data_IF_948879188408
#
_entry.id   IF_948879188408
#
_cell.length_a   1.000
_cell.length_b   1.000
_cell.length_c   1.000
_cell.angle_alpha   90.00
_cell.angle_beta   90.00
_cell.angle_gamma   90.00
#
_symmetry.space_group_name_H-M   'P 1'
#
loop_
_entity.id
_entity.type
_entity.pdbx_description
1 polymer ?
#
# COMPACT_ATOMS: atom_id res chain seq x y z
N UNK A 1 21.75 -19.09 8.66
CA UNK A 1 20.11 -17.97 8.21
C UNK A 1 19.66 -17.25 9.04
N UNK A 2 19.84 -16.34 9.34
CA UNK A 2 18.86 -15.86 10.94
C UNK A 2 17.10 -16.47 10.85
N UNK A 3 16.80 -16.32 11.63
CA UNK A 3 15.13 -16.76 11.62
C UNK A 3 14.08 -15.60 11.06
N UNK A 4 13.04 -15.50 10.19
CA UNK A 4 12.57 -14.81 9.82
C UNK A 4 11.70 -14.28 10.97
N UNK A 5 11.64 -14.28 11.82
CA UNK A 5 11.43 -13.60 13.18
C UNK A 5 12.27 -12.58 13.29
N UNK A 6 13.33 -12.85 13.59
CA UNK A 6 14.41 -12.13 14.01
C UNK A 6 14.56 -10.96 13.30
N UNK A 7 14.71 -11.67 11.78
CA UNK A 7 14.34 -10.24 10.44
C UNK A 7 13.75 -8.88 10.71
N UNK A 8 11.89 -9.07 11.54
CA UNK A 8 10.86 -9.03 11.62
C UNK A 8 10.37 -8.01 12.86
N UNK A 9 12.01 -7.99 14.33
CA UNK A 9 11.63 -7.90 15.42
C UNK A 9 11.22 -5.84 15.15
N UNK A 10 11.94 -5.42 14.70
CA UNK A 10 12.06 -3.80 14.66
C UNK A 10 12.39 -3.22 13.36
N UNK A 11 12.24 -3.60 12.39
CA UNK A 11 12.94 -3.65 11.15
C UNK A 11 11.75 -3.12 9.97
N UNK A 12 11.99 -2.14 9.39
CA UNK A 12 11.47 -2.00 8.16
C UNK A 12 10.93 -2.90 6.97
N UNK A 13 9.64 -3.32 7.47
CA UNK A 13 9.14 -4.45 5.85
C UNK A 13 9.68 -3.93 4.42
N UNK A 14 9.89 -2.64 4.25
CA UNK A 14 10.62 -2.47 3.56
C UNK A 14 12.28 -2.15 2.83
N UNK A 15 13.12 -2.82 3.74
CA UNK A 15 14.22 -2.41 3.93
C UNK A 15 14.65 -3.80 3.14
N UNK A 16 15.74 -3.07 2.11
CA UNK A 16 16.60 -3.67 1.09
C UNK A 16 18.07 -3.77 1.59
N UNK A 17 18.29 -4.88 0.89
CA UNK A 17 19.85 -5.31 0.78
C UNK A 17 20.54 -4.21 -0.48
N UNK A 18 22.11 -4.49 -0.08
CA UNK A 18 23.06 -4.06 -1.43
C UNK A 18 22.42 -4.36 -2.52
N UNK A 19 21.54 -5.08 -2.85
CA UNK A 19 21.13 -4.82 -4.15
C UNK A 19 19.98 -3.89 -4.48
N UNK A 20 19.10 -3.55 -3.52
CA UNK A 20 18.14 -2.93 -3.68
C UNK A 20 17.00 -4.30 -3.62
N UNK A 21 17.06 -5.30 -3.09
CA UNK A 21 16.59 -6.26 -2.64
C UNK A 21 15.72 -6.54 -1.58
N UNK A 22 13.80 -6.02 -1.11
CA UNK A 22 13.28 -6.55 -0.34
C UNK A 22 13.05 -7.93 0.02
N UNK A 23 12.46 -8.29 0.88
CA UNK A 23 11.87 -9.60 1.51
C UNK A 23 11.18 -10.12 0.63
N UNK A 24 10.35 -9.16 -0.02
CA UNK A 24 9.07 -9.47 -1.12
C UNK A 24 10.04 -10.11 -2.33
N UNK A 25 11.26 -9.48 -2.92
CA UNK A 25 11.96 -10.01 -3.79
C UNK A 25 12.67 -11.25 -3.60
N UNK A 26 13.03 -11.70 -2.45
CA UNK A 26 13.64 -12.84 -2.26
C UNK A 26 12.62 -14.08 -1.97
N UNK A 27 11.28 -13.46 -1.32
CA UNK A 27 10.07 -14.58 -1.31
C UNK A 27 9.56 -15.10 -2.71
N UNK A 28 9.60 -13.89 -3.59
CA UNK A 28 9.04 -14.19 -5.08
C UNK A 28 9.62 -14.80 -5.75
N UNK A 29 11.14 -14.66 -5.81
CA UNK A 29 12.11 -15.68 -6.48
C UNK A 29 12.03 -16.96 -5.99
N UNK A 30 12.01 -16.87 -4.75
CA UNK A 30 12.02 -18.39 -3.85
C UNK A 30 10.67 -19.40 -3.76
N UNK A 31 9.42 -18.83 -4.53
CA UNK A 31 8.15 -19.39 -4.56
C UNK A 31 7.61 -19.23 -3.15
N UNK A 32 7.95 -18.42 -2.35
CA UNK A 32 7.46 -18.64 -0.70
C UNK A 32 5.53 -17.79 -0.72
N UNK A 33 4.83 -18.42 -1.47
CA UNK A 33 3.47 -17.82 -1.25
C UNK A 33 3.11 -17.28 0.29
N UNK A 34 3.54 -17.93 0.98
CA UNK A 34 2.69 -17.76 2.51
C UNK A 34 3.87 -16.50 3.29
N UNK A 35 4.85 -16.58 3.08
CA UNK A 35 5.61 -15.07 3.37
C UNK A 35 4.93 -13.91 2.58
N UNK A 36 4.71 -14.16 0.87
CA UNK A 36 4.18 -12.64 0.00
C UNK A 36 3.12 -12.57 0.86
N UNK A 37 2.21 -13.34 1.45
CA UNK A 37 0.98 -12.83 1.97
C UNK A 37 1.09 -11.79 3.37
N UNK A 38 2.03 -12.42 4.19
CA UNK A 38 2.51 -11.94 5.63
C UNK A 38 3.02 -10.50 5.12
N UNK A 39 4.26 -10.79 4.17
CA UNK A 39 4.67 -9.40 3.42
C UNK A 39 3.39 -8.41 3.37
N UNK A 40 2.34 -9.02 2.24
CA UNK A 40 1.35 -7.95 1.99
C UNK A 40 0.47 -7.32 2.97
N UNK A 41 -0.08 -8.10 4.18
CA UNK A 41 -0.62 -7.71 5.06
C UNK A 41 0.40 -6.80 6.07
N UNK A 42 1.70 -6.95 5.91
CA UNK A 42 2.35 -5.90 6.87
C UNK A 42 2.87 -4.35 5.92
N UNK A 43 2.17 -4.41 5.08
CA UNK A 43 1.74 -3.72 4.05
C UNK A 43 3.68 -3.13 3.25
N UNK A 44 4.08 -4.06 3.03
CA UNK A 44 5.12 -4.42 2.04
C UNK A 44 4.78 -4.15 0.39
N UNK A 45 5.58 -3.02 0.59
CA UNK A 45 6.07 -2.70 -0.96
C UNK A 45 5.81 -3.22 -2.54
N UNK A 46 4.86 -3.25 -3.06
CA UNK A 46 4.99 -4.36 -4.54
C UNK A 46 5.79 -3.62 -5.57
N UNK A 47 5.51 -2.45 -5.71
CA UNK A 47 6.76 -1.47 -6.94
C UNK A 47 8.52 -0.96 -6.43
N UNK A 48 8.57 -1.75 -5.34
CA UNK A 48 10.33 -1.46 -5.54
C UNK A 48 10.63 -2.27 -6.12
N UNK A 49 11.85 -1.91 -6.73
CA UNK A 49 13.04 -2.32 -8.13
C UNK A 49 14.24 -2.57 -7.10
N UNK A 50 14.88 -3.59 -7.46
CA UNK A 50 15.95 -4.45 -7.13
C UNK A 50 17.17 -3.07 -8.25
N UNK A 51 18.35 -3.81 -8.04
CA UNK A 51 19.35 -2.78 -8.65
C UNK A 51 19.16 -3.09 -10.45
N UNK A 52 18.32 -3.93 -10.65
CA UNK A 52 18.07 -4.55 -12.30
C UNK A 52 17.07 -3.89 -12.88
N UNK A 53 16.34 -3.12 -11.58
CA UNK A 53 15.15 -2.36 -12.21
C UNK A 53 14.01 -3.78 -12.11
N UNK A 54 13.87 -5.19 -11.42
CA UNK A 54 13.22 -5.92 -11.42
C UNK A 54 12.16 -5.17 -9.72
N UNK A 55 10.96 -5.66 -9.91
CA UNK A 55 10.04 -5.69 -9.05
C UNK A 55 9.76 -7.42 -8.48
N UNK A 56 9.54 -7.47 -7.57
CA UNK A 56 9.06 -8.75 -6.98
C UNK A 56 8.13 -9.62 -7.89
N UNK A 57 7.09 -8.76 -8.92
CA UNK A 57 6.54 -9.65 -9.69
C UNK A 57 7.56 -10.15 -11.13
N UNK A 58 8.54 -9.36 -11.23
CA UNK A 58 9.14 -9.69 -12.16
C UNK A 58 10.25 -10.92 -11.72
N UNK A 59 10.58 -10.95 -10.90
CA UNK A 59 10.88 -11.99 -9.86
C UNK A 59 9.87 -13.36 -9.80
N UNK A 60 9.02 -13.13 -9.53
CA UNK A 60 7.97 -14.51 -9.64
C UNK A 60 7.93 -15.05 -10.81
N UNK A 61 7.87 -14.02 -11.95
CA UNK A 61 7.49 -14.18 -13.38
C UNK A 61 8.80 -14.97 -14.24
N UNK A 62 10.01 -14.70 -13.41
CA UNK A 62 11.28 -15.02 -14.38
C UNK A 62 11.19 -16.71 -13.74
N UNK A 63 10.88 -17.32 -12.37
CA UNK A 63 10.93 -18.16 -12.03
C UNK A 63 9.60 -19.14 -12.23
N UNK A 64 8.69 -18.65 -12.85
CA UNK A 64 7.61 -18.88 -12.99
C UNK A 64 6.13 -19.46 -11.84
N UNK A 65 6.38 -18.82 -11.17
CA UNK A 65 5.87 -18.66 -9.34
C UNK A 65 4.18 -18.06 -9.97
N UNK A 66 3.39 -18.65 -10.47
CA UNK A 66 1.88 -18.15 -11.23
C UNK A 66 1.04 -18.07 -10.18
N UNK A 67 1.23 -18.55 -9.01
CA UNK A 67 0.02 -18.05 -7.80
C UNK A 67 0.66 -17.37 -6.76
N UNK A 68 1.94 -16.80 -7.04
CA UNK A 68 2.69 -15.80 -6.18
C UNK A 68 2.20 -14.62 -7.43
N UNK A 69 2.38 -14.50 -8.72
CA UNK A 69 2.13 -14.06 -9.37
C UNK A 69 0.75 -12.76 -9.51
N UNK A 70 -0.29 -14.36 -9.53
CA UNK A 70 -1.57 -13.69 -9.38
C UNK A 70 -1.84 -12.97 -7.84
N UNK A 71 -1.28 -13.25 -7.35
CA UNK A 71 -1.56 -12.55 -5.50
C UNK A 71 -0.79 -11.13 -5.50
N UNK A 72 0.46 -11.06 -6.34
CA UNK A 72 0.94 -9.50 -6.19
C UNK A 72 0.04 -8.78 -7.15
N UNK A 73 -0.45 -9.34 -8.51
CA UNK A 73 -0.89 -8.59 -9.43
C UNK A 73 -2.40 -7.98 -9.07
N UNK A 74 -2.95 -8.54 -8.47
CA UNK A 74 -4.55 -8.21 -7.51
C UNK A 74 -4.12 -8.06 -6.60
N UNK A 75 -3.20 -7.88 -5.83
CA UNK A 75 -3.04 -6.80 -4.77
C UNK A 75 -2.41 -5.44 -5.52
N UNK A 76 -1.89 -5.29 -6.53
CA UNK A 76 -1.43 -4.23 -6.91
C UNK A 76 -2.95 -3.24 -8.01
N UNK A 77 -3.63 -4.28 -8.38
CA UNK A 77 -4.62 -3.40 -9.31
C UNK A 77 -5.34 -2.99 -8.48
N UNK A 78 -5.84 -3.88 -7.32
CA UNK A 78 -6.51 -3.00 -6.07
C UNK A 78 -5.99 -1.69 -5.45
N UNK A 79 -4.87 -1.68 -5.14
CA UNK A 79 -4.39 -0.15 -4.69
C UNK A 79 -4.75 0.46 -5.94
N UNK A 80 -4.38 0.67 -6.66
CA UNK A 80 -4.95 1.55 -8.01
C UNK A 80 -6.04 1.94 -8.25
N UNK A 81 -6.55 1.04 -7.97
CA UNK A 81 -8.43 1.18 -8.42
C UNK A 81 -8.80 1.90 -6.97
N UNK A 82 -8.61 1.71 -5.41
CA UNK A 82 -8.85 2.64 -4.34
C UNK A 82 -8.51 3.50 -5.13
N UNK A 83 -6.99 3.71 -5.34
CA UNK A 83 -6.49 5.37 -5.06
C UNK A 83 -7.66 6.18 -6.65
N UNK A 84 -7.81 5.55 -7.65
CA UNK A 84 -8.70 6.04 -8.31
C UNK A 84 -10.69 6.21 -7.57
N UNK A 85 -10.70 5.52 -6.91
CA UNK A 85 -11.99 5.34 -6.05
C UNK A 85 -11.60 6.88 -5.39
N UNK A 86 -10.72 6.95 -4.45
CA UNK A 86 -10.71 8.35 -3.47
C UNK A 86 -10.35 8.97 -3.99
N UNK A 87 -10.11 9.56 -5.98
CA UNK A 87 -9.71 10.52 -6.22
C UNK A 87 -10.91 11.03 -6.66
N UNK A 88 -11.79 10.40 -7.25
CA UNK A 88 -13.00 10.31 -7.50
C UNK A 88 -14.54 10.67 -6.60
N UNK A 89 -13.69 10.21 -5.33
CA UNK A 89 -14.76 10.24 -4.50
C UNK A 89 -16.14 9.36 -4.91
N UNK A 90 -15.75 8.18 -5.32
CA UNK A 90 -16.68 7.25 -5.41
C UNK A 90 -16.53 6.56 -4.06
N UNK A 91 -17.31 6.75 -3.12
CA UNK A 91 -17.00 6.03 -1.99
C UNK A 91 -18.10 4.47 -2.03
N UNK A 92 -18.49 4.11 -3.26
CA UNK A 92 -19.35 2.55 -3.57
C UNK A 92 -18.64 2.00 -3.82
N UNK A 93 -17.30 2.19 -4.57
CA UNK A 93 -16.58 1.36 -5.48
C UNK A 93 -15.31 1.08 -4.08
N UNK A 94 -14.92 2.56 -3.29
CA UNK A 94 -14.42 2.39 -2.13
C UNK A 94 -14.81 1.73 -1.10
N UNK A 95 -15.68 0.96 -1.31
CA UNK A 95 -16.71 0.35 -0.07
C UNK A 95 -16.94 -1.09 -0.68
N UNK A 96 -17.04 -1.47 -1.61
CA UNK A 96 -17.23 -2.44 -2.14
C UNK A 96 -15.24 -3.19 -2.51
N UNK A 97 -14.47 -2.42 -2.91
CA UNK A 97 -13.13 -2.51 -2.69
C UNK A 97 -12.88 -2.87 -1.51
N UNK A 98 -13.33 -2.55 -0.50
CA UNK A 98 -12.89 -3.02 0.87
C UNK A 98 -13.55 -3.96 1.49
N UNK A 99 -14.99 -4.83 1.30
CA UNK A 99 -15.45 -5.51 1.47
C UNK A 99 -15.19 -6.69 0.96
N UNK A 100 -14.91 -6.82 -0.30
CA UNK A 100 -14.03 -8.10 -1.14
C UNK A 100 -12.85 -8.44 -0.55
N UNK A 101 -12.35 -8.39 0.46
CA UNK A 101 -11.22 -8.94 1.22
C UNK A 101 -9.84 -8.16 1.07
N UNK A 102 -10.03 -6.68 0.88
CA UNK A 102 -8.96 -5.96 1.59
C UNK A 102 -9.06 -6.03 2.72
N UNK A 103 -8.93 -6.87 3.27
CA UNK A 103 -8.56 -7.18 4.86
C UNK A 103 -7.66 -6.28 5.34
N UNK A 104 -8.05 -4.69 5.77
CA UNK A 104 -7.92 -4.19 6.96
C UNK A 104 -6.22 -3.37 6.89
N UNK A 105 -5.41 -4.31 6.61
CA UNK A 105 -4.34 -3.75 6.29
C UNK A 105 -3.08 -3.36 5.13
N UNK A 106 -3.70 -3.15 3.90
CA UNK A 106 -3.46 -2.80 2.80
C UNK A 106 -3.66 -1.79 1.90
N UNK A 107 -3.72 -0.86 3.22
CA UNK A 107 -4.42 0.65 2.79
C UNK A 107 -3.41 2.13 3.25
N UNK A 108 -1.82 1.34 3.54
CA UNK A 108 -1.14 2.33 3.77
C UNK A 108 0.06 2.14 2.60
N UNK A 109 -0.53 1.66 1.51
CA UNK A 109 0.30 1.60 0.11
C UNK A 109 0.41 2.43 -0.88
N UNK A 110 1.14 3.00 -0.89
CA UNK A 110 1.95 4.54 -1.38
C UNK A 110 1.52 4.18 -3.02
N UNK A 111 1.38 5.33 -3.73
CA UNK A 111 1.70 5.33 -5.44
C UNK A 111 2.62 5.85 -4.91
N UNK A 112 3.45 5.52 -7.03
CA UNK A 112 5.05 6.23 -6.80
C UNK A 112 5.11 7.55 -6.18
N UNK A 113 4.56 8.44 -5.84
CA UNK A 113 4.84 9.90 -5.33
C UNK A 113 4.45 9.71 -3.68
N UNK A 114 4.66 8.39 -3.09
CA UNK A 114 4.25 8.37 -1.33
C UNK A 114 3.02 8.51 -1.33
N UNK A 115 2.29 8.21 -2.05
CA UNK A 115 0.92 9.15 -1.52
C UNK A 115 -0.18 7.79 -1.44
N UNK A 116 -0.93 7.71 -0.55
CA UNK A 116 -1.79 6.54 -0.01
C UNK A 116 -3.38 6.87 -1.09
N UNK A 117 -4.55 6.30 -1.16
CA UNK A 117 -5.60 6.43 -1.10
C UNK A 117 -6.56 7.98 -0.60
N UNK A 118 -6.02 7.80 0.72
CA UNK A 118 -6.66 8.93 1.87
C UNK A 118 -5.58 10.40 1.53
N UNK A 119 -4.48 10.48 0.77
CA UNK A 119 -3.62 11.42 0.08
C UNK A 119 -4.69 11.95 -0.82
N UNK A 120 -4.62 11.26 -2.17
CA UNK A 120 -6.00 11.41 -3.04
C UNK A 120 -7.54 11.70 -2.26
N UNK A 121 -7.95 11.17 -1.71
CA UNK A 121 -9.60 11.25 -0.92
C UNK A 121 -9.48 12.83 -0.58
N UNK A 122 -7.96 13.10 0.33
CA UNK A 122 -8.07 14.53 1.19
C UNK A 122 -8.09 15.67 -0.26
N UNK A 123 -7.34 15.40 -1.44
CA UNK A 123 -6.77 16.43 -2.22
C UNK A 123 -8.56 16.63 -3.53
N UNK A 124 -8.95 15.51 -3.13
CA UNK A 124 -10.29 15.63 -4.28
C UNK A 124 -11.37 16.52 -4.18
N UNK A 125 -11.71 16.61 -2.72
CA UNK A 125 -13.00 18.16 -2.14
C UNK A 125 -12.86 18.37 -0.67
N UNK A 126 -13.72 19.38 -0.59
CA UNK A 126 -14.38 19.48 0.84
C UNK A 126 -15.54 18.89 0.95
N UNK A 127 -15.56 17.50 1.98
CA UNK A 127 -16.50 16.84 2.42
C UNK A 127 -16.10 15.16 1.75
N UNK A 128 -15.20 15.23 1.21
CA UNK A 128 -14.99 13.28 0.85
C UNK A 128 -15.95 12.59 1.79
N UNK A 129 -17.00 11.76 1.12
CA UNK A 129 -17.12 10.42 2.00
C UNK A 129 -15.99 9.13 1.97
N UNK A 130 -15.16 9.10 1.11
CA UNK A 130 -14.38 8.56 1.08
C UNK A 130 -12.74 8.45 2.43
N UNK A 131 -12.69 9.84 2.40
CA UNK A 131 -12.13 10.50 4.01
C UNK A 131 -12.55 9.51 4.97
N UNK A 132 -14.48 9.71 5.10
CA UNK A 132 -14.54 9.19 6.36
C UNK A 132 -14.59 7.87 6.66
N UNK A 133 -15.05 6.83 5.49
CA UNK A 133 -14.90 5.75 5.52
C UNK A 133 -13.33 4.85 5.53
N UNK A 134 -12.23 5.57 4.61
CA UNK A 134 -10.65 5.30 5.29
C UNK A 134 -10.41 5.82 6.57
N UNK A 135 -10.84 6.80 6.71
CA UNK A 135 -10.48 7.05 8.77
C UNK A 135 -11.44 6.20 9.67
N UNK A 136 -12.56 5.94 9.17
CA UNK A 136 -13.65 4.75 10.38
C UNK A 136 -12.77 3.50 10.22
N UNK A 137 -12.44 2.84 9.15
CA UNK A 137 -11.66 1.96 9.52
C UNK A 137 -10.77 1.53 9.69
N UNK A 138 -9.45 2.71 10.61
CA UNK A 138 -8.58 2.57 10.82
C UNK A 138 -7.52 2.28 9.66
N UNK A 139 -7.61 2.73 8.40
CA UNK A 139 -6.91 1.95 7.65
C UNK A 139 -6.08 3.00 7.08
N UNK A 140 -5.82 3.61 7.28
CA UNK A 140 -4.32 4.93 6.88
C UNK A 140 -4.16 6.09 8.27
N UNK A 141 -2.88 6.15 8.60
CA UNK A 141 -2.16 7.15 8.90
C UNK A 141 -2.19 8.53 8.56
N UNK A 142 -3.31 9.28 9.53
CA UNK A 142 -3.34 10.77 8.90
C UNK A 142 -2.38 11.84 9.16
N UNK A 143 -0.99 10.84 9.75
CA UNK A 143 0.73 11.81 9.51
C UNK A 143 1.37 10.92 8.82
N UNK A 144 0.53 10.35 7.81
CA UNK A 144 1.61 9.94 6.54
C UNK A 144 1.68 10.99 6.04
N UNK A 145 3.19 10.67 5.49
CA UNK A 145 3.58 11.74 4.22
C UNK A 145 3.93 11.38 3.13
N UNK A 146 3.61 12.35 2.00
CA UNK A 146 4.00 11.96 0.76
C UNK A 146 5.44 12.18 0.35
N UNK A 147 5.93 11.71 -0.31
CA UNK A 147 7.61 12.17 -1.13
C UNK A 147 7.75 13.50 -1.43
N UNK A 148 6.86 13.87 -2.21
CA UNK A 148 7.17 16.00 -1.98
C UNK A 148 6.95 16.04 -0.27
N UNK A 149 6.47 15.88 0.39
CA UNK A 149 6.44 16.10 1.84
C UNK A 149 4.98 16.42 2.60
N UNK A 150 3.86 16.58 1.49
CA UNK A 150 2.43 16.66 1.84
C UNK A 150 1.74 15.73 2.85
N UNK A 151 1.24 16.50 4.00
CA UNK A 151 0.38 15.52 5.44
C UNK A 151 -0.43 15.45 4.95
N UNK A 152 -0.90 14.38 4.97
CA UNK A 152 -3.12 14.36 4.97
C UNK A 152 -3.37 14.84 6.15
N UNK A 153 -2.99 15.26 7.33
CA UNK A 153 -3.79 15.83 8.08
C UNK A 153 -3.60 16.96 7.86
N UNK A 154 -2.49 17.89 7.41
CA UNK A 154 -2.17 19.39 7.12
C UNK A 154 -3.22 19.59 5.53
N UNK A 155 -3.38 18.40 4.61
CA UNK A 155 -4.71 18.55 3.84
C UNK A 155 -5.71 18.87 4.24
N UNK A 156 -6.00 18.04 4.92
CA UNK A 156 -7.13 18.04 5.88
C UNK A 156 -7.46 19.05 6.70
N UNK A 157 -6.29 19.84 6.96
CA UNK A 157 -6.50 20.92 8.12
C UNK A 157 -6.93 22.05 7.77
N UNK A 158 -6.28 22.22 6.46
CA UNK A 158 -6.25 23.65 5.28
C UNK A 158 -7.28 23.99 4.10
N UNK A 159 -8.28 22.88 4.82
CA UNK A 159 -9.82 23.11 4.64
C UNK A 159 -10.40 23.36 5.11
N UNK A 160 -10.89 25.14 5.27
CA UNK A 160 -11.40 25.72 6.50
C UNK A 160 -12.81 25.47 6.73
N UNK A 161 -12.72 24.15 6.94
CA UNK A 161 -14.03 24.50 8.18
C UNK A 161 -14.12 23.20 9.32
N UNK A 162 -12.64 22.85 9.92
CA UNK A 162 -13.05 22.46 11.38
C UNK A 162 -13.40 23.14 12.47
N UNK A 163 -13.68 24.06 12.11
CA UNK A 163 -13.92 25.04 13.29
C UNK A 163 -15.45 24.69 13.64
N UNK A 164 -16.32 24.46 12.84
CA UNK A 164 -17.91 24.73 13.40
C UNK A 164 -18.65 23.35 12.98
N UNK A 165 -19.16 22.71 14.47
CA UNK A 165 -20.36 22.27 13.81
C UNK A 165 -20.24 21.84 15.78
#
# INVERSE_FOLDING_TARGET
MPSMKELLGDTDINTVNTSNETLLHAAAEHGHLSIIQLLIRKGARLDLQDNAGHTALHKAASRGHTDIMRVLIKSHNQDMFLHMAAMEDNWRLAELLLQNGAAVDAMNIKDRQGRTALHWAAASQEESRVVDLLLRNHISNPASFSLNGANVGHMLFLHPQTKNK
#
